data_IF_219167574433
#
_entry.id   IF_219167574433
#
_cell.length_a   1.000
_cell.length_b   1.000
_cell.length_c   1.000
_cell.angle_alpha   90.00
_cell.angle_beta   90.00
_cell.angle_gamma   90.00
#
_symmetry.space_group_name_H-M   'P 1'
#
loop_
_entity.id
_entity.type
_entity.pdbx_description
1 polymer ?
#
# COMPACT_ATOMS: atom_id res chain seq x y z
N UNK A 1 -11.52 2.98 14.39
CA UNK A 1 -10.11 2.92 13.54
C UNK A 1 -10.04 2.28 12.44
N UNK A 2 -9.93 1.19 12.48
CA UNK A 2 -9.91 0.17 11.22
C UNK A 2 -10.42 0.18 9.88
N UNK A 3 -11.97 1.20 9.79
CA UNK A 3 -12.55 1.16 8.69
C UNK A 3 -12.41 2.51 7.87
N UNK A 4 -11.83 3.65 8.90
CA UNK A 4 -11.50 4.87 8.34
C UNK A 4 -10.24 4.55 7.72
N UNK A 5 -8.91 3.60 8.47
CA UNK A 5 -7.78 3.34 7.76
C UNK A 5 -8.27 2.82 5.97
N UNK A 6 -9.40 1.05 6.21
CA UNK A 6 -9.57 1.26 4.92
C UNK A 6 -10.39 1.94 4.09
N UNK A 7 -11.12 2.78 4.77
CA UNK A 7 -11.41 3.50 3.51
C UNK A 7 -10.32 4.66 3.20
N UNK A 8 -9.99 5.41 3.83
CA UNK A 8 -9.25 6.30 3.04
C UNK A 8 -7.98 5.52 2.35
N UNK A 9 -7.40 4.39 2.55
CA UNK A 9 -6.14 3.17 1.59
C UNK A 9 -7.06 3.34 0.10
N UNK A 10 -8.47 3.00 0.17
CA UNK A 10 -9.75 3.13 -1.08
C UNK A 10 -9.08 4.53 -1.69
N UNK A 11 -9.77 5.38 -1.17
CA UNK A 11 -9.74 6.78 -1.94
C UNK A 11 -8.18 7.49 -2.28
N UNK A 12 -7.48 6.84 -1.62
CA UNK A 12 -6.04 6.89 -2.05
C UNK A 12 -5.50 6.31 -3.03
N UNK A 13 -6.04 4.95 -3.18
CA UNK A 13 -6.03 4.08 -4.67
C UNK A 13 -6.38 4.45 -5.53
N UNK A 14 -7.70 4.77 -5.44
CA UNK A 14 -8.72 6.07 -6.48
C UNK A 14 -8.67 6.77 -6.71
N UNK A 15 -7.50 7.73 -5.96
CA UNK A 15 -6.94 9.10 -6.73
C UNK A 15 -5.73 8.96 -7.74
N UNK A 16 -5.00 8.33 -6.65
CA UNK A 16 -3.92 7.65 -7.41
C UNK A 16 -3.50 7.29 -9.28
N UNK A 17 -4.77 6.20 -8.94
CA UNK A 17 -5.04 5.61 -10.56
C UNK A 17 -5.97 6.52 -11.51
N UNK A 18 -6.46 7.64 -10.66
CA UNK A 18 -7.47 8.78 -11.83
C UNK A 18 -5.98 9.83 -11.77
N UNK A 19 -4.98 10.16 -10.94
CA UNK A 19 -3.62 11.01 -10.94
C UNK A 19 -2.70 10.49 -12.54
N UNK A 20 -2.38 9.28 -11.98
CA UNK A 20 -1.71 8.67 -13.67
C UNK A 20 -2.60 8.68 -14.78
N UNK A 21 -3.76 8.17 -14.74
CA UNK A 21 -4.75 8.02 -15.76
C UNK A 21 -4.65 9.28 -16.41
N UNK A 22 -4.83 10.23 -15.40
CA UNK A 22 -5.02 12.33 -16.07
C UNK A 22 -3.55 12.55 -16.69
N UNK A 23 -2.25 12.30 -15.89
CA UNK A 23 -1.08 12.35 -16.63
C UNK A 23 -0.59 11.71 -17.70
N UNK A 24 -1.12 10.40 -17.99
CA UNK A 24 -0.85 9.73 -18.72
C UNK A 24 -1.14 10.85 -20.08
N UNK A 25 -2.79 10.41 -19.81
CA UNK A 25 -3.96 11.13 -21.01
C UNK A 25 -3.13 12.74 -21.45
N UNK A 26 -3.07 13.67 -20.58
CA UNK A 26 -2.91 14.86 -20.70
C UNK A 26 -1.80 15.62 -19.79
N UNK A 27 -0.97 14.85 -20.22
CA UNK A 27 1.06 14.96 -20.16
C UNK A 27 1.15 16.73 -19.93
N UNK A 28 0.64 17.82 -21.05
CA UNK A 28 0.86 19.15 -21.05
C UNK A 28 0.12 20.05 -19.97
N UNK A 29 -1.52 19.73 -19.68
CA UNK A 29 -1.95 20.47 -18.90
C UNK A 29 -1.26 19.75 -17.56
N UNK A 30 -1.28 18.46 -17.34
CA UNK A 30 -0.68 17.95 -16.20
C UNK A 30 0.55 18.39 -15.81
N UNK A 31 1.54 18.95 -16.31
CA UNK A 31 3.05 20.24 -15.78
C UNK A 31 2.30 21.23 -15.84
N UNK A 32 1.37 22.02 -16.30
CA UNK A 32 1.14 23.05 -16.33
C UNK A 32 -0.60 24.09 -15.42
N UNK A 33 -1.27 22.74 -14.51
CA UNK A 33 -2.19 23.08 -13.81
C UNK A 33 -2.29 22.36 -12.58
N UNK A 34 -1.23 21.49 -12.34
CA UNK A 34 -0.98 20.86 -10.74
C UNK A 34 -0.69 21.58 -9.88
N UNK A 35 -1.56 22.28 -8.94
CA UNK A 35 -1.44 23.02 -7.60
C UNK A 35 -1.94 22.23 -6.54
N UNK A 36 -0.96 22.70 -5.44
CA UNK A 36 -0.95 22.12 -4.18
C UNK A 36 -2.42 22.42 -3.67
N UNK A 37 -3.03 23.24 -4.05
CA UNK A 37 -4.35 23.52 -3.80
C UNK A 37 -5.69 22.71 -3.78
N UNK A 38 -4.97 22.11 -5.23
CA UNK A 38 -6.16 20.57 -6.05
C UNK A 38 -5.53 19.47 -5.08
N UNK A 39 -4.70 19.25 -4.98
CA UNK A 39 -4.18 18.18 -3.89
C UNK A 39 -5.16 18.61 -2.82
N UNK A 40 -4.78 19.59 -2.43
CA UNK A 40 -5.53 19.82 -0.58
C UNK A 40 -7.13 19.53 -0.70
N UNK A 41 -7.80 20.01 -1.86
CA UNK A 41 -9.31 19.75 -1.92
C UNK A 41 -9.82 18.40 -2.08
N UNK A 42 -8.93 17.63 -3.00
CA UNK A 42 -8.72 16.11 -3.44
C UNK A 42 -9.13 15.50 -1.80
N UNK A 43 -7.34 15.96 -0.95
CA UNK A 43 -7.80 15.43 0.29
C UNK A 43 -9.16 15.45 1.30
N UNK A 44 -9.61 16.89 1.10
CA UNK A 44 -10.44 17.33 1.90
C UNK A 44 -11.50 16.67 1.58
N UNK A 45 -12.42 15.96 0.21
CA UNK A 45 -13.46 15.66 -0.08
C UNK A 45 -13.35 14.31 -0.15
N UNK A 46 -11.79 13.56 0.06
CA UNK A 46 -11.99 11.97 0.44
C UNK A 46 -12.06 11.59 1.76
N UNK A 47 -11.92 13.18 2.54
CA UNK A 47 -12.10 13.00 4.10
C UNK A 47 -13.25 12.90 4.20
N UNK A 48 -14.50 13.96 4.17
CA UNK A 48 -15.41 13.87 4.00
C UNK A 48 -16.53 12.82 3.39
N UNK A 49 -15.99 12.39 2.25
CA UNK A 49 -16.50 11.59 1.79
C UNK A 49 -16.39 9.99 2.34
N UNK A 50 -15.06 9.62 3.56
CA UNK A 50 -15.15 8.48 4.47
C UNK A 50 -16.05 9.35 5.32
N UNK A 51 -16.03 10.22 6.00
CA UNK A 51 -17.24 10.06 7.28
C UNK A 51 -18.74 9.94 6.32
N UNK A 52 -19.07 10.52 5.54
CA UNK A 52 -20.24 9.78 4.68
C UNK A 52 -20.32 8.36 4.92
N UNK A 53 -19.14 7.57 4.35
CA UNK A 53 -19.16 6.39 4.19
C UNK A 53 -19.56 5.76 5.67
N UNK A 54 -19.65 6.39 6.61
CA UNK A 54 -19.30 5.54 7.96
C UNK A 54 -20.75 6.14 8.50
N UNK A 55 -21.54 7.30 7.92
CA UNK A 55 -22.92 7.47 8.17
C UNK A 55 -23.93 6.14 7.84
N UNK A 56 -23.64 5.19 7.26
CA UNK A 56 -24.77 4.10 7.34
C UNK A 56 -24.43 3.22 7.90
N UNK A 57 -23.05 2.92 8.62
CA UNK A 57 -23.00 2.07 9.63
C UNK A 57 -23.66 2.01 11.01
N UNK A 58 -23.92 3.75 11.25
CA UNK A 58 -24.41 3.96 12.69
C UNK A 58 -26.33 3.93 12.55
N UNK A 59 -26.62 3.95 11.47
CA UNK A 59 -27.93 4.01 10.83
C UNK A 59 -28.29 2.71 10.50
N UNK A 60 -28.03 1.82 9.90
CA UNK A 60 -28.70 0.68 9.33
C UNK A 60 -28.01 -0.62 10.61
N UNK A 61 -29.32 -1.15 11.23
CA UNK A 61 -28.91 -2.87 11.43
C UNK A 61 -28.32 -3.41 10.47
N UNK A 62 -27.49 -4.85 10.89
CA UNK A 62 -27.15 -5.85 10.32
C UNK A 62 -27.51 -6.37 9.24
N UNK A 63 -27.87 -5.92 8.51
CA UNK A 63 -28.73 -6.19 6.88
C UNK A 63 -28.29 -6.38 5.89
N UNK A 64 -28.28 -7.42 4.84
CA UNK A 64 -27.99 -7.76 3.17
C UNK A 64 -27.55 -6.47 2.66
N UNK A 65 -28.88 -5.36 2.67
CA UNK A 65 -28.57 -4.19 2.41
C UNK A 65 -27.38 -3.25 2.62
N UNK A 66 -26.75 -3.52 4.07
CA UNK A 66 -25.53 -2.91 4.44
C UNK A 66 -24.31 -3.32 4.05
N UNK A 67 -24.36 -4.58 4.40
CA UNK A 67 -22.99 -5.56 3.27
C UNK A 67 -23.01 -5.45 1.89
N UNK A 68 -24.14 -5.17 1.19
CA UNK A 68 -24.18 -5.06 -0.38
C UNK A 68 -23.61 -3.25 -0.61
N UNK A 69 -24.31 -2.36 0.61
CA UNK A 69 -23.22 -1.13 0.58
C UNK A 69 -22.13 -1.16 0.17
N UNK A 70 -21.20 -1.80 1.54
CA UNK A 70 -20.13 -2.26 1.43
C UNK A 70 -19.60 -2.67 0.75
N UNK A 71 -20.37 -3.77 0.16
CA UNK A 71 -19.44 -4.26 -1.03
C UNK A 71 -19.53 -3.34 -2.29
N UNK A 72 -20.35 -2.34 -2.16
CA UNK A 72 -20.67 -1.53 -3.64
C UNK A 72 -19.56 -0.56 -3.52
N UNK A 73 -19.78 0.06 -2.61
CA UNK A 73 -18.67 1.22 -2.39
C UNK A 73 -17.20 1.32 -2.22
N UNK A 74 -16.93 -0.26 -1.27
CA UNK A 74 -15.48 -0.59 -1.20
C UNK A 74 -15.02 -1.53 -1.98
N UNK A 75 -15.53 -2.05 -2.53
CA UNK A 75 -15.03 -2.97 -3.90
C UNK A 75 -15.32 -2.63 -5.27
N UNK A 76 -16.33 -2.67 -5.48
CA UNK A 76 -16.88 -2.88 -6.91
C UNK A 76 -16.67 -1.80 -7.37
N UNK A 77 -16.87 -0.39 -6.83
CA UNK A 77 -16.62 1.11 -7.51
C UNK A 77 -15.21 1.15 -7.40
N UNK A 78 -14.23 0.99 -6.72
CA UNK A 78 -12.61 1.17 -6.49
C UNK A 78 -12.13 0.06 -7.43
N UNK A 79 -12.92 -0.88 -7.44
CA UNK A 79 -11.76 -1.88 -8.77
C UNK A 79 -12.42 -1.31 -10.29
N UNK A 80 -13.71 -0.90 -10.31
CA UNK A 80 -14.35 -0.25 -11.83
C UNK A 80 -13.45 0.71 -12.46
N UNK A 81 -13.30 1.49 -11.26
CA UNK A 81 -12.76 2.53 -11.98
C UNK A 81 -11.19 2.75 -11.92
N UNK A 82 -10.38 1.73 -11.11
CA UNK A 82 -9.10 1.05 -10.96
C UNK A 82 -9.12 0.26 -12.78
N UNK A 83 -9.61 -0.71 -12.76
CA UNK A 83 -9.63 -1.38 -13.84
C UNK A 83 -9.83 -0.76 -15.36
N UNK A 84 -10.59 0.61 -15.15
CA UNK A 84 -11.19 0.93 -16.92
C UNK A 84 -9.81 2.08 -16.65
N UNK A 85 -9.21 2.62 -15.57
CA UNK A 85 -8.06 3.41 -15.67
C UNK A 85 -6.42 2.96 -16.37
N UNK A 86 -6.51 1.72 -15.68
CA UNK A 86 -5.76 0.97 -15.93
C UNK A 86 -5.29 0.74 -17.84
N UNK A 87 -6.99 -0.15 -18.05
CA UNK A 87 -6.89 -0.53 -19.57
C UNK A 87 -6.32 0.40 -20.63
N UNK A 88 -7.45 1.85 -19.66
CA UNK A 88 -6.84 3.06 -20.82
C UNK A 88 -5.53 3.30 -21.13
N UNK A 89 -4.73 3.65 -19.30
CA UNK A 89 -3.08 3.23 -19.59
C UNK A 89 -2.97 2.58 -20.84
N UNK A 90 -3.28 1.43 -20.58
CA UNK A 90 -2.12 0.14 -21.11
C UNK A 90 -2.16 0.63 -22.83
N UNK A 91 -3.37 0.82 -23.25
CA UNK A 91 -3.59 1.20 -24.27
C UNK A 91 -2.63 2.23 -24.79
N UNK A 92 -2.81 3.35 -24.54
CA UNK A 92 -2.14 4.38 -24.22
C UNK A 92 -0.18 4.04 -24.50
N UNK A 93 0.05 3.50 -23.84
CA UNK A 93 1.65 3.26 -23.38
C UNK A 93 2.17 2.50 -24.68
N UNK A 94 1.32 1.09 -25.37
CA UNK A 94 1.55 0.54 -26.21
C UNK A 94 1.30 1.18 -27.86
N UNK A 95 0.49 1.88 -27.68
CA UNK A 95 0.18 3.05 -28.84
C UNK A 95 1.47 4.24 -29.09
N UNK A 96 2.41 4.85 -27.97
CA UNK A 96 3.29 5.49 -27.59
C UNK A 96 4.82 4.40 -27.76
N UNK A 97 4.73 3.21 -27.26
CA UNK A 97 5.96 2.41 -27.39
C UNK A 97 6.79 2.60 -26.35
N UNK A 98 6.06 3.14 -25.06
CA UNK A 98 7.02 3.22 -24.11
C UNK A 98 6.62 2.23 -23.30
N UNK A 99 7.89 1.77 -23.61
CA UNK A 99 7.92 0.07 -22.80
C UNK A 99 8.37 0.36 -21.37
N UNK A 100 9.57 1.08 -20.65
CA UNK A 100 9.79 1.46 -19.74
C UNK A 100 8.66 1.70 -18.69
N UNK A 101 7.21 2.85 -19.44
CA UNK A 101 6.55 3.16 -18.63
C UNK A 101 5.97 1.62 -18.02
N UNK A 102 5.57 0.53 -18.83
CA UNK A 102 4.82 -0.31 -18.44
C UNK A 102 5.30 -1.18 -17.11
N UNK A 103 6.52 -1.06 -16.83
CA UNK A 103 7.58 -1.73 -15.73
C UNK A 103 7.23 -1.35 -14.20
N UNK A 104 6.83 0.31 -14.22
CA UNK A 104 6.25 0.49 -13.25
C UNK A 104 5.00 0.41 -13.11
N UNK A 105 4.19 0.49 -14.26
CA UNK A 105 2.82 0.20 -14.17
C UNK A 105 2.22 -1.45 -13.52
N UNK A 106 3.05 -2.27 -13.89
CA UNK A 106 2.88 -3.42 -13.95
C UNK A 106 2.95 -3.60 -12.22
N UNK A 107 4.08 -3.49 -11.66
CA UNK A 107 4.01 -2.85 -10.01
C UNK A 107 2.66 -2.74 -9.20
N UNK A 108 2.32 -1.36 -9.88
CA UNK A 108 1.24 -1.19 -9.08
C UNK A 108 -0.24 -1.58 -9.04
N UNK A 109 -0.05 -2.12 -10.77
CA UNK A 109 -1.58 -3.48 -11.08
C UNK A 109 -1.47 -4.42 -9.84
N UNK A 110 -0.02 -4.97 -9.58
CA UNK A 110 0.05 -6.05 -8.91
C UNK A 110 -0.56 -5.77 -7.18
N UNK A 111 0.12 -4.56 -7.01
CA UNK A 111 -0.23 -3.85 -5.29
C UNK A 111 -1.91 -3.44 -5.50
N UNK A 112 -2.56 -2.92 -6.26
CA UNK A 112 -3.43 -3.55 -6.13
C UNK A 112 -4.76 -4.32 -6.25
N UNK A 113 -3.97 -5.27 -7.51
CA UNK A 113 -4.50 -6.86 -6.94
C UNK A 113 -4.30 -7.30 -5.76
N UNK A 114 -3.55 -7.11 -5.19
CA UNK A 114 -2.97 -7.57 -3.73
C UNK A 114 -3.97 -6.79 -2.94
N UNK A 115 -4.38 -5.57 -2.96
CA UNK A 115 -5.71 -4.87 -1.99
C UNK A 115 -6.46 -5.72 -2.42
N UNK A 116 -7.18 -5.75 -3.28
CA UNK A 116 -8.53 -6.65 -3.61
C UNK A 116 -8.87 -8.14 -3.18
N UNK A 117 -7.47 -8.67 -3.24
CA UNK A 117 -7.48 -10.21 -2.91
C UNK A 117 -7.30 -9.88 -1.15
N UNK A 118 -6.66 -9.22 -0.56
CA UNK A 118 -7.21 -9.26 1.05
C UNK A 118 -8.38 -8.90 1.48
N UNK A 119 -9.01 -8.16 0.59
CA UNK A 119 -10.42 -7.70 0.91
C UNK A 119 -11.01 -8.67 0.64
N UNK A 120 -11.17 -9.33 -0.34
CA UNK A 120 -12.29 -10.46 -1.02
C UNK A 120 -12.62 -11.65 0.27
N UNK A 121 -11.54 -11.84 0.93
CA UNK A 121 -12.14 -13.01 2.11
C UNK A 121 -13.17 -12.37 2.72
N UNK A 122 -12.96 -11.09 3.42
CA UNK A 122 -13.57 -10.35 4.44
C UNK A 122 -15.43 -9.95 3.71
N UNK A 123 -15.08 -9.80 2.73
CA UNK A 123 -16.45 -9.48 1.85
C UNK A 123 -17.22 -10.85 1.42
N UNK A 124 -17.11 -12.03 1.21
CA UNK A 124 -17.89 -13.16 1.03
C UNK A 124 -18.00 -13.84 2.51
N UNK A 125 -16.99 -13.19 3.54
CA UNK A 125 -17.80 -14.02 4.92
C UNK A 125 -19.05 -13.35 5.59
N UNK A 126 -18.92 -11.14 4.85
CA UNK A 126 -19.77 -10.87 5.56
C UNK A 126 -21.21 -11.06 5.09
N UNK A 127 -21.21 -11.49 3.82
CA UNK A 127 -22.35 -11.71 2.97
C UNK A 127 -22.60 -13.36 3.64
N UNK A 128 -22.07 -14.15 3.74
CA UNK A 128 -22.53 -15.40 4.60
C UNK A 128 -22.76 -15.10 5.74
N UNK A 129 -22.48 -14.10 7.08
CA UNK A 129 -22.84 -14.27 8.08
C UNK A 129 -24.37 -13.55 7.64
N UNK A 130 -24.38 -12.52 7.48
CA UNK A 130 -25.81 -12.06 7.06
C UNK A 130 -26.85 -13.02 6.24
N UNK A 131 -26.86 -14.30 5.62
CA UNK A 131 -27.65 -15.13 4.98
C UNK A 131 -27.71 -15.77 6.31
N UNK A 132 -27.00 -16.28 7.25
CA UNK A 132 -26.89 -17.54 8.22
C UNK A 132 -27.68 -16.73 9.62
N UNK A 133 -27.52 -15.44 9.99
CA UNK A 133 -28.23 -14.56 10.69
C UNK A 133 -29.79 -14.61 10.38
N UNK A 134 -29.83 -14.03 9.08
CA UNK A 134 -31.30 -13.94 8.51
C UNK A 134 -32.21 -15.37 8.34
N UNK A 135 -31.25 -16.64 8.33
CA UNK A 135 -32.23 -17.66 8.16
C UNK A 135 -31.81 -18.63 9.20
N UNK A 136 -31.94 -18.51 10.56
CA UNK A 136 -31.76 -18.49 11.71
C UNK A 136 -30.76 -20.21 11.24
N UNK A 137 -29.51 -20.27 10.78
CA UNK A 137 -29.12 -21.76 10.46
C UNK A 137 -28.17 -21.88 11.34
N UNK A 138 -28.18 -23.03 12.13
CA UNK A 138 -27.30 -22.86 13.43
C UNK A 138 -27.17 -24.36 14.08
N UNK A 139 -26.98 -25.18 12.62
CA UNK A 139 -26.75 -26.59 13.18
C UNK A 139 -26.17 -27.89 12.65
N UNK A 140 -24.96 -26.81 12.51
CA UNK A 140 -23.18 -27.69 12.26
C UNK A 140 -22.16 -27.00 13.32
N UNK A 141 -21.59 -27.63 14.58
CA UNK A 141 -20.36 -27.07 14.93
C UNK A 141 -19.35 -26.66 14.10
N UNK A 142 -19.09 -28.15 12.66
CA UNK A 142 -17.81 -28.31 11.89
C UNK A 142 -18.08 -27.03 10.78
N UNK A 143 -19.39 -26.37 10.48
CA UNK A 143 -19.23 -25.26 9.76
C UNK A 143 -18.87 -23.73 10.72
N UNK A 144 -19.58 -24.15 11.79
CA UNK A 144 -19.37 -22.88 12.37
C UNK A 144 -17.89 -22.85 12.86
N UNK A 145 -17.30 -23.46 13.09
CA UNK A 145 -15.07 -23.83 13.45
C UNK A 145 -14.84 -23.05 11.72
N UNK A 146 -15.39 -23.64 11.17
CA UNK A 146 -14.81 -23.39 9.64
C UNK A 146 -14.94 -21.66 9.56
N UNK A 147 -16.08 -21.56 9.31
CA UNK A 147 -16.54 -19.58 9.31
C UNK A 147 -15.52 -19.37 10.20
N UNK A 148 -15.03 -19.46 11.41
CA UNK A 148 -14.63 -18.88 12.56
C UNK A 148 -13.62 -18.49 11.97
N UNK A 149 -12.63 -20.10 11.58
CA UNK A 149 -11.32 -19.69 11.03
C UNK A 149 -11.10 -18.82 10.38
N UNK A 150 -12.40 -18.98 8.90
CA UNK A 150 -12.04 -18.36 7.75
C UNK A 150 -12.40 -16.51 7.88
N UNK A 151 -13.05 -15.97 8.91
CA UNK A 151 -13.18 -15.20 9.55
C UNK A 151 -11.93 -14.59 10.47
N UNK A 152 -11.17 -15.02 10.72
CA UNK A 152 -10.28 -15.02 11.44
C UNK A 152 -9.24 -14.30 10.63
N UNK A 153 -8.43 -15.58 9.81
CA UNK A 153 -7.68 -15.36 8.24
C UNK A 153 -7.86 -13.75 7.63
N UNK A 154 -9.48 -13.82 7.37
CA UNK A 154 -9.77 -12.41 6.36
C UNK A 154 -9.56 -10.96 7.36
N UNK A 155 -9.64 -11.26 8.32
CA UNK A 155 -9.48 -9.98 9.56
C UNK A 155 -7.90 -9.64 9.34
N UNK A 156 -6.73 -10.91 9.30
CA UNK A 156 -5.37 -10.93 8.94
C UNK A 156 -5.32 -10.45 7.83
N UNK A 157 -6.15 -10.42 7.01
CA UNK A 157 -5.66 -10.35 5.32
C UNK A 157 -5.74 -8.55 5.05
N UNK A 158 -7.04 -8.44 6.08
CA UNK A 158 -7.06 -7.17 6.05
C UNK A 158 -6.37 -5.94 6.78
N UNK A 159 -5.76 -6.52 7.86
CA UNK A 159 -4.48 -5.98 9.02
C UNK A 159 -3.42 -5.32 7.87
N UNK A 160 -3.21 -6.96 7.17
CA UNK A 160 -1.83 -6.44 5.93
C UNK A 160 -2.04 -5.38 4.33
N UNK A 161 -3.29 -5.15 4.97
CA UNK A 161 -3.83 -3.65 4.16
C UNK A 161 -3.08 -2.71 4.28
N UNK A 162 -2.89 -2.19 5.36
CA UNK A 162 -1.69 -0.57 6.04
C UNK A 162 -0.93 -1.43 6.10
N UNK A 163 -0.14 -2.37 5.70
CA UNK A 163 1.64 -2.23 5.72
C UNK A 163 1.75 -2.47 4.33
N UNK A 164 0.73 -2.18 3.24
CA UNK A 164 0.84 -2.11 1.65
C UNK A 164 0.80 -1.05 1.38
N UNK A 165 0.50 0.41 2.05
CA UNK A 165 0.25 1.44 2.38
C UNK A 165 1.79 2.49 1.67
N UNK A 166 3.53 2.31 2.61
CA UNK A 166 4.32 2.52 2.62
C UNK A 166 4.92 1.66 1.11
N UNK A 167 4.60 0.55 0.68
CA UNK A 167 5.03 0.08 -0.35
C UNK A 167 4.43 1.11 -1.52
N UNK A 168 3.05 1.15 -1.11
CA UNK A 168 2.45 2.04 -2.57
C UNK A 168 3.45 3.15 -2.72
N UNK A 169 3.46 3.89 -1.62
CA UNK A 169 4.65 5.29 -1.74
C UNK A 169 5.64 4.75 -2.43
N UNK A 170 6.98 3.95 -1.75
CA UNK A 170 7.81 3.66 -1.95
C UNK A 170 7.36 3.47 -3.81
N UNK A 171 6.73 2.34 -4.13
CA UNK A 171 6.30 1.84 -5.68
C UNK A 171 5.88 3.29 -6.74
N UNK A 172 5.50 3.98 -6.40
CA UNK A 172 4.40 5.11 -6.94
C UNK A 172 5.80 6.14 -6.98
N UNK A 173 6.58 6.70 -6.68
CA UNK A 173 7.66 7.75 -7.35
C UNK A 173 9.05 7.34 -7.45
N UNK A 174 9.32 7.12 -8.61
CA UNK A 174 10.65 6.76 -9.22
C UNK A 174 12.10 7.49 -8.44
N UNK A 175 11.65 8.53 -8.31
CA UNK A 175 12.18 9.37 -7.49
C UNK A 175 12.96 9.17 -5.66
N UNK A 176 11.53 8.68 -5.64
CA UNK A 176 11.87 8.00 -4.11
C UNK A 176 12.48 6.45 -4.01
N UNK A 177 12.19 5.80 -5.38
CA UNK A 177 13.18 4.44 -5.19
C UNK A 177 14.47 4.96 -5.09
N UNK A 178 14.81 5.67 -6.16
CA UNK A 178 16.23 6.32 -5.93
C UNK A 178 17.09 6.70 -4.94
N UNK A 179 16.32 7.75 -4.10
CA UNK A 179 16.54 8.07 -2.75
C UNK A 179 16.65 7.21 -1.68
N UNK A 180 15.81 6.10 -2.17
CA UNK A 180 15.56 5.43 -0.56
C UNK A 180 16.71 4.40 -1.06
N UNK A 181 17.14 3.74 -1.88
CA UNK A 181 18.23 3.05 -2.73
C UNK A 181 19.32 3.30 -2.42
N UNK A 182 19.57 5.11 -2.77
CA UNK A 182 21.06 6.02 -1.85
C UNK A 182 21.01 5.86 -0.55
N UNK A 183 19.93 6.44 0.25
CA UNK A 183 19.90 6.33 1.60
C UNK A 183 20.34 4.60 2.31
N UNK A 184 19.91 3.51 1.64
CA UNK A 184 20.16 2.42 1.87
C UNK A 184 21.55 2.08 1.71
N UNK A 185 22.18 2.05 0.66
CA UNK A 185 23.65 2.40 0.61
C UNK A 185 24.77 2.69 1.13
N UNK A 186 24.38 4.13 1.39
CA UNK A 186 24.87 4.85 2.32
C UNK A 186 24.94 4.25 3.77
N UNK A 187 23.40 3.86 4.47
CA UNK A 187 23.67 3.29 5.29
C UNK A 187 24.34 1.63 5.69
N UNK A 188 24.50 1.30 4.76
CA UNK A 188 25.25 -0.20 4.43
C UNK A 188 26.52 -0.06 4.25
N UNK A 189 26.88 1.13 3.67
CA UNK A 189 28.65 2.06 3.42
C UNK A 189 28.88 2.29 5.05
N UNK A 190 27.86 3.01 5.67
CA UNK A 190 28.61 3.35 6.99
C UNK A 190 28.49 1.69 7.99
N UNK A 191 27.68 1.49 7.63
CA UNK A 191 27.80 -0.20 9.01
C UNK A 191 29.16 -0.78 8.68
N UNK A 192 29.74 -1.05 7.02
CA UNK A 192 30.65 -1.50 6.48
C UNK A 192 32.19 -0.94 6.89
N UNK A 193 31.96 0.85 6.85
CA UNK A 193 33.39 1.17 7.29
C UNK A 193 33.32 1.33 8.78
N UNK A 194 32.45 0.97 9.34
CA UNK A 194 32.76 1.10 11.09
C UNK A 194 33.46 0.06 11.36
N UNK A 195 33.43 -1.44 10.56
CA UNK A 195 34.20 -2.11 10.96
C UNK A 195 35.69 -2.34 10.57
N UNK A 196 35.74 -1.51 9.46
CA UNK A 196 37.25 -1.38 9.00
C UNK A 196 38.13 -0.42 9.65
N UNK A 197 37.46 0.76 10.38
CA UNK A 197 37.82 1.69 11.32
C UNK A 197 38.48 0.84 12.05
N UNK A 198 37.40 0.02 13.25
CA UNK A 198 37.96 -0.69 14.33
C UNK A 198 39.08 -0.92 14.26
N UNK A 199 39.33 -1.92 12.83
CA UNK A 199 40.91 -3.45 12.75
C UNK A 199 41.57 -2.49 12.73
N UNK A 200 41.41 -0.67 11.94
CA UNK A 200 42.94 -0.30 12.00
C UNK A 200 42.73 0.45 13.61
N UNK A 201 42.13 0.62 14.04
CA UNK A 201 42.33 1.19 15.38
C UNK A 201 43.47 0.10 16.25
N UNK A 202 42.57 -1.02 16.24
CA UNK A 202 43.27 -1.69 17.05
C UNK A 202 44.27 -2.37 16.48
N UNK A 203 44.94 -2.51 15.41
CA UNK A 203 45.85 -2.48 14.36
C UNK A 203 46.95 -1.71 15.02
N UNK A 204 47.04 0.13 15.01
CA UNK A 204 47.42 1.11 15.27
C UNK A 204 48.00 0.79 16.97
N UNK A 205 46.98 0.59 17.79
CA UNK A 205 47.64 0.25 19.23
C UNK A 205 48.55 -1.00 19.68
N UNK A 206 48.12 -1.93 19.07
CA UNK A 206 49.65 -3.14 18.64
C UNK A 206 50.55 -2.56 18.33
N UNK A 207 51.08 -1.89 17.25
CA UNK A 207 51.77 -1.45 17.08
C UNK A 207 52.56 0.18 17.38
N UNK A 208 52.17 0.31 18.16
CA UNK A 208 52.38 1.59 18.97
C UNK A 208 53.14 0.73 20.35
N UNK A 209 52.85 -0.14 20.37
CA UNK A 209 53.88 -0.97 22.01
C UNK A 209 54.63 -1.50 21.43
N UNK A 210 55.43 -1.40 20.53
CA UNK A 210 56.30 -2.53 19.88
C UNK A 210 57.95 -1.79 19.78
N UNK A 211 58.09 -0.77 20.58
CA UNK A 211 59.14 0.17 20.11
C UNK A 211 59.54 0.86 21.23
N UNK A 212 60.17 0.50 22.20
CA UNK A 212 60.45 1.63 23.36
C UNK A 212 62.12 0.99 24.05
N UNK A 213 62.94 -0.09 23.24
CA UNK A 213 64.08 -0.40 23.47
C UNK A 213 65.55 -0.62 22.39
N UNK A 214 65.63 -0.36 21.12
CA UNK A 214 66.25 -0.29 20.23
C UNK A 214 67.45 1.31 20.13
N UNK A 215 67.49 2.22 21.14
CA UNK A 215 68.11 3.07 21.04
C UNK A 215 68.56 3.79 22.21
N UNK A 216 69.50 2.37 22.39
CA UNK A 216 70.55 2.80 23.91
C UNK A 216 71.96 2.00 23.80
N UNK A 217 72.35 1.75 22.14
CA UNK A 217 73.57 1.28 22.17
C UNK A 217 74.41 1.53 20.86
N UNK A 218 74.52 2.56 20.66
CA UNK A 218 75.70 3.08 19.14
C UNK A 218 76.57 4.26 19.67
#
# INVERSE_FOLDING_TARGET
MLSLNQSASIFFLVVISLDRCLCTWMVVWAQNKRTLLKAKIICIIGWVSSIGYSIPFFMFDMSTSLVTYHFTLSFLFPFLIIASSYIAIGIRIKRLKRVKQLRSYRVIITIILAFFICWFPCHVCSFYLVTVVGNNWSDNLMITKVFLIALTVSTYLVYLNSCLNPILYVFMCDEYKKKLKQSLLLVLETAFAEDHLDFKAGAKERSGQENPIELLDM
#
